data_IF_159187521574
#
_entry.id   IF_159187521574
#
_cell.length_a   1.000
_cell.length_b   1.000
_cell.length_c   1.000
_cell.angle_alpha   90.00
_cell.angle_beta   90.00
_cell.angle_gamma   90.00
#
_symmetry.space_group_name_H-M   'P 1'
#
loop_
_entity.id
_entity.type
_entity.pdbx_description
1 polymer ?
#
# COMPACT_ATOMS: atom_id res chain seq x y z
N UNK A 1 13.43 3.72 -26.91
CA UNK A 1 14.07 3.47 -25.42
C UNK A 1 12.98 4.02 -24.66
N UNK A 2 12.62 2.75 -23.84
CA UNK A 2 11.19 3.05 -22.84
C UNK A 2 12.13 3.80 -21.51
N UNK A 3 10.96 5.07 -21.50
CA UNK A 3 11.83 5.47 -20.48
C UNK A 3 11.54 5.18 -19.33
N UNK A 4 12.48 5.01 -18.32
CA UNK A 4 12.93 4.70 -17.06
C UNK A 4 11.70 5.21 -16.13
N UNK A 5 11.43 4.49 -15.35
CA UNK A 5 9.82 5.46 -13.96
C UNK A 5 10.69 4.53 -12.74
N UNK A 6 11.52 5.48 -12.00
CA UNK A 6 11.82 5.17 -10.98
C UNK A 6 10.73 4.73 -9.79
N UNK A 7 9.39 5.24 -10.21
CA UNK A 7 8.31 4.69 -8.84
C UNK A 7 8.66 3.09 -9.64
N UNK A 8 8.14 2.79 -10.87
CA UNK A 8 7.96 1.41 -11.31
C UNK A 8 9.16 0.52 -10.91
N UNK A 9 9.99 1.20 -10.62
CA UNK A 9 11.28 0.44 -10.51
C UNK A 9 11.33 -0.20 -8.90
N UNK A 10 10.92 0.73 -8.20
CA UNK A 10 10.17 1.05 -6.31
C UNK A 10 9.54 -0.25 -6.10
N UNK A 11 8.30 -0.44 -6.97
CA UNK A 11 7.51 -1.84 -6.77
C UNK A 11 8.22 -2.85 -7.22
N UNK A 12 8.82 -3.00 -8.20
CA UNK A 12 9.53 -4.15 -9.19
C UNK A 12 10.48 -4.68 -7.63
N UNK A 13 11.21 -3.86 -7.28
CA UNK A 13 13.03 -4.20 -6.73
C UNK A 13 12.30 -5.23 -5.25
N UNK A 14 11.41 -4.58 -4.73
CA UNK A 14 10.88 -4.96 -2.97
C UNK A 14 9.10 -5.44 -3.43
N UNK A 15 9.02 -6.82 -4.12
CA UNK A 15 7.58 -6.90 -3.96
C UNK A 15 7.26 -7.37 -2.71
N UNK A 16 6.21 -7.86 -2.11
CA UNK A 16 5.47 -8.33 -1.28
C UNK A 16 5.08 -9.94 -1.40
N UNK A 17 6.48 -10.40 -0.04
CA UNK A 17 6.47 -11.66 -0.22
C UNK A 17 5.89 -12.36 1.20
N UNK A 18 5.56 -11.77 2.04
CA UNK A 18 4.73 -11.50 3.36
C UNK A 18 5.87 -10.91 4.55
N UNK A 19 6.75 -11.92 4.89
CA UNK A 19 7.96 -11.17 5.86
C UNK A 19 8.42 -9.85 5.56
N UNK A 20 8.46 -9.36 4.06
CA UNK A 20 9.07 -8.14 3.85
C UNK A 20 7.95 -6.86 4.47
N UNK A 21 6.78 -6.90 4.23
CA UNK A 21 5.22 -6.11 4.98
C UNK A 21 5.40 -4.59 5.08
N UNK A 22 6.29 -4.55 6.20
CA UNK A 22 6.95 -3.17 6.22
C UNK A 22 7.15 -2.41 5.45
N UNK A 23 8.68 -3.07 4.98
CA UNK A 23 9.44 -2.69 3.87
C UNK A 23 8.94 -2.14 2.62
N UNK A 24 7.87 -3.09 2.21
CA UNK A 24 7.21 -2.96 1.02
C UNK A 24 6.09 -1.84 1.62
N UNK A 25 5.75 -1.91 2.01
CA UNK A 25 4.44 -0.72 2.87
C UNK A 25 5.01 0.63 2.51
N UNK A 26 6.12 0.54 3.40
CA UNK A 26 6.88 2.00 2.98
C UNK A 26 7.24 2.44 1.24
N UNK A 27 7.83 1.75 0.66
CA UNK A 27 7.69 1.75 -0.38
C UNK A 27 6.50 2.19 -1.91
N UNK A 28 5.95 1.36 -0.80
CA UNK A 28 4.34 1.76 -1.58
C UNK A 28 3.46 3.22 -1.36
N UNK A 29 4.22 3.23 -0.06
CA UNK A 29 3.59 4.83 0.66
C UNK A 29 4.76 5.75 -0.46
N UNK A 30 6.02 5.78 -0.47
CA UNK A 30 6.68 6.45 -1.29
C UNK A 30 5.89 7.02 -2.82
N UNK A 31 5.61 5.57 -3.23
CA UNK A 31 5.21 5.79 -4.31
C UNK A 31 3.63 6.25 -4.41
N UNK A 32 2.68 6.10 -3.78
CA UNK A 32 1.55 6.58 -3.80
C UNK A 32 1.44 8.40 -3.45
N UNK A 33 2.67 8.45 -2.62
CA UNK A 33 2.68 9.95 -1.98
C UNK A 33 3.03 10.95 -3.45
N UNK A 34 4.52 10.32 -4.00
CA UNK A 34 4.46 10.41 -5.59
C UNK A 34 3.54 10.97 -6.10
N UNK A 35 2.16 9.93 -6.53
CA UNK A 35 1.62 10.14 -7.32
C UNK A 35 0.34 10.98 -6.79
N UNK A 36 0.46 11.54 -5.68
CA UNK A 36 -0.90 11.60 -5.56
C UNK A 36 -2.21 10.91 -5.12
N UNK A 37 -1.86 9.88 -4.58
CA UNK A 37 -2.93 8.84 -4.28
C UNK A 37 -3.35 8.40 -2.84
N UNK A 38 -2.14 8.67 -1.87
CA UNK A 38 -2.40 7.99 -0.77
C UNK A 38 -3.11 8.43 0.29
N UNK A 39 -4.25 9.46 -0.27
CA UNK A 39 -5.25 9.72 0.91
C UNK A 39 -6.62 9.09 0.53
N UNK A 40 -6.36 7.79 -0.42
CA UNK A 40 -7.66 6.92 -0.78
C UNK A 40 -7.33 5.99 0.03
N UNK A 41 -6.20 5.41 1.04
CA UNK A 41 -5.90 4.16 2.05
C UNK A 41 -5.63 5.47 3.32
N UNK A 42 -6.07 6.37 3.57
CA UNK A 42 -5.55 7.23 4.93
C UNK A 42 -7.03 7.59 5.11
N UNK A 43 -7.69 8.42 4.42
CA UNK A 43 -8.89 9.19 4.51
C UNK A 43 -10.04 8.29 4.22
N UNK A 44 -11.85 8.68 4.89
CA UNK A 44 -13.14 8.13 4.18
C UNK A 44 -13.15 8.53 2.53
N UNK A 45 -13.76 7.28 1.81
CA UNK A 45 -14.61 7.89 0.46
C UNK A 45 -15.42 8.94 0.98
N UNK A 46 -15.69 9.91 0.06
CA UNK A 46 -16.27 10.58 0.01
C UNK A 46 -17.85 10.46 -0.41
N UNK A 47 -19.00 10.09 0.64
CA UNK A 47 -20.35 9.95 -0.03
C UNK A 47 -20.73 10.53 -1.74
N UNK A 48 -21.00 9.11 -2.44
CA UNK A 48 -21.68 9.42 -3.64
C UNK A 48 -22.65 9.85 -3.57
N UNK A 49 -22.93 11.43 -4.19
CA UNK A 49 -23.35 12.47 -3.99
C UNK A 49 -24.89 12.27 -4.47
N UNK A 50 -25.66 12.79 -4.21
CA UNK A 50 -27.25 12.31 -4.64
C UNK A 50 -27.48 13.01 -5.92
N UNK A 51 -28.73 13.34 -6.76
CA UNK A 51 -28.87 14.45 -7.87
C UNK A 51 -28.71 15.91 -7.62
N UNK A 52 -28.75 16.46 -6.84
CA UNK A 52 -28.98 17.92 -5.98
C UNK A 52 -27.14 17.83 -5.69
N UNK A 53 -26.43 17.19 -6.27
CA UNK A 53 -24.92 17.39 -5.70
C UNK A 53 -24.38 18.64 -6.71
N UNK A 54 -23.27 19.50 -6.14
CA UNK A 54 -22.36 20.29 -6.86
C UNK A 54 -21.70 19.80 -8.08
N UNK A 55 -21.16 20.16 -9.06
CA UNK A 55 -20.29 19.62 -9.87
C UNK A 55 -18.92 19.42 -9.55
N UNK A 56 -18.75 20.41 -8.39
CA UNK A 56 -17.67 19.85 -7.52
C UNK A 56 -17.26 19.10 -6.70
N UNK A 57 -18.67 18.25 -6.29
CA UNK A 57 -18.61 17.37 -5.41
C UNK A 57 -18.35 15.90 -6.50
N UNK A 58 -18.87 15.82 -7.89
CA UNK A 58 -18.80 14.77 -8.67
C UNK A 58 -17.19 14.53 -9.38
N UNK A 59 -16.96 15.51 -9.15
CA UNK A 59 -15.02 16.19 -9.66
C UNK A 59 -14.34 15.49 -8.27
N UNK A 60 -14.78 15.30 -7.04
CA UNK A 60 -14.20 14.81 -6.25
C UNK A 60 -14.23 13.84 -5.96
N UNK A 61 -15.57 12.76 -5.92
CA UNK A 61 -15.83 11.71 -6.20
C UNK A 61 -15.06 10.88 -6.92
N UNK A 62 -15.28 11.30 -8.41
CA UNK A 62 -14.81 10.78 -9.79
C UNK A 62 -13.06 10.98 -8.81
N UNK A 63 -12.13 11.91 -8.81
CA UNK A 63 -11.21 12.07 -8.81
C UNK A 63 -10.79 11.07 -7.54
N UNK A 64 -11.47 10.72 -6.64
CA UNK A 64 -11.22 9.37 -5.47
C UNK A 64 -11.46 8.14 -6.19
N UNK A 65 -12.21 8.06 -6.64
CA UNK A 65 -12.68 6.70 -7.55
C UNK A 65 -11.04 6.48 -8.42
N UNK A 66 -10.70 6.93 -9.04
CA UNK A 66 -9.83 7.57 -10.16
C UNK A 66 -8.06 6.83 -8.95
N UNK A 67 -8.43 7.54 -7.84
CA UNK A 67 -7.23 7.46 -7.12
C UNK A 67 -7.11 6.39 -6.31
N UNK A 68 -8.38 5.21 -6.07
CA UNK A 68 -8.60 4.20 -5.23
C UNK A 68 -8.29 2.95 -6.48
N UNK A 69 -8.73 3.45 -8.03
CA UNK A 69 -8.43 2.49 -8.47
C UNK A 69 -6.74 2.16 -9.28
N UNK A 70 -6.51 3.47 -9.43
CA UNK A 70 -4.94 3.27 -9.11
C UNK A 70 -4.05 2.76 -8.36
N UNK A 71 -4.69 3.09 -7.26
CA UNK A 71 -3.60 2.42 -5.85
C UNK A 71 -3.79 1.08 -6.18
N UNK A 72 -4.96 0.66 -6.23
CA UNK A 72 -5.38 -0.69 -6.19
C UNK A 72 -4.31 -1.51 -7.78
N UNK A 73 -3.73 -1.02 -8.53
CA UNK A 73 -3.32 -1.65 -9.15
C UNK A 73 -1.55 -1.75 -8.90
N UNK A 74 -0.88 -0.38 -8.26
CA UNK A 74 0.38 0.00 -7.23
C UNK A 74 -0.01 -1.69 -6.86
N UNK A 75 -1.22 -1.70 -5.96
CA UNK A 75 -0.52 -2.70 -4.57
C UNK A 75 -0.82 -4.14 -5.42
N UNK A 76 -1.23 -4.32 -6.48
CA UNK A 76 -1.09 -5.23 -7.39
C UNK A 76 -0.26 -5.72 -7.93
N UNK A 77 0.52 -4.38 -8.42
CA UNK A 77 1.78 -4.94 -8.80
C UNK A 77 2.93 -4.82 -8.63
N UNK A 78 3.36 -4.84 -7.51
CA UNK A 78 4.21 -4.96 -6.48
C UNK A 78 4.01 -5.83 -5.42
N UNK A 79 2.99 -6.93 -5.71
CA UNK A 79 3.24 -8.23 -5.09
C UNK A 79 3.65 -9.15 -5.38
N UNK A 80 3.76 -10.37 -4.89
CA UNK A 80 4.00 -12.10 -5.63
C UNK A 80 2.97 -12.55 -6.26
N UNK A 81 3.10 -13.25 -7.19
CA UNK A 81 1.39 -13.26 -8.04
C UNK A 81 0.47 -14.03 -7.01
N UNK A 82 1.06 -15.19 -6.29
CA UNK A 82 0.42 -15.64 -5.36
C UNK A 82 -0.63 -14.79 -4.83
N UNK A 83 0.15 -13.65 -3.85
CA UNK A 83 -1.06 -12.65 -3.28
C UNK A 83 -1.62 -11.57 -4.17
N UNK A 84 -1.22 -11.72 -5.81
CA UNK A 84 -2.02 -10.87 -6.48
C UNK A 84 -3.72 -11.34 -7.56
N UNK A 85 -2.90 -12.65 -7.15
CA UNK A 85 -3.93 -13.78 -7.23
C UNK A 85 -5.31 -13.50 -6.45
N UNK A 86 -4.79 -13.61 -5.01
CA UNK A 86 -5.70 -13.63 -3.97
C UNK A 86 -6.90 -12.34 -3.76
N UNK A 87 -5.74 -11.26 -3.98
CA UNK A 87 -6.34 -10.04 -3.81
C UNK A 87 -7.06 -9.61 -4.85
N UNK A 88 -7.16 -9.93 -5.90
CA UNK A 88 -7.60 -9.32 -7.26
C UNK A 88 -8.88 -9.04 -7.37
N UNK A 89 -9.73 -9.64 -6.66
CA UNK A 89 -11.60 -8.95 -6.24
C UNK A 89 -11.97 -7.89 -5.27
N UNK A 90 -10.72 -8.09 -4.23
CA UNK A 90 -11.15 -7.16 -3.32
C UNK A 90 -11.24 -5.36 -3.47
N UNK A 91 -12.55 -4.82 -3.34
CA UNK A 91 -13.06 -3.35 -4.27
C UNK A 91 -12.42 -2.47 -3.85
N UNK A 92 -11.68 -1.72 -2.90
CA UNK A 92 -10.89 -0.60 -2.51
C UNK A 92 -9.48 -1.22 -2.01
N UNK A 93 -8.84 0.10 -2.46
CA UNK A 93 -7.04 -0.33 -1.97
C UNK A 93 -6.60 -0.22 -0.54
N UNK A 94 -7.47 0.61 0.27
CA UNK A 94 -8.14 0.66 1.81
C UNK A 94 -7.77 -1.10 2.31
N UNK A 95 -8.92 -1.80 1.66
CA UNK A 95 -9.45 -3.31 1.87
C UNK A 95 -8.18 -4.23 1.59
N UNK A 96 -7.46 -3.91 1.01
CA UNK A 96 -6.60 -4.21 0.03
C UNK A 96 -5.09 -4.44 1.74
N UNK A 97 -4.98 -3.32 1.86
CA UNK A 97 -3.93 -2.99 2.46
C UNK A 97 -4.21 -3.65 4.21
N UNK A 98 -5.45 -3.52 4.46
CA UNK A 98 -5.80 -3.85 5.85
C UNK A 98 -5.86 -5.65 5.75
N UNK A 99 -6.45 -6.22 5.13
CA UNK A 99 -5.90 -7.28 4.93
C UNK A 99 -4.27 -8.03 4.86
N UNK A 100 -3.46 -7.26 4.11
CA UNK A 100 -2.49 -7.41 4.03
C UNK A 100 -2.08 -7.48 5.44
N UNK A 101 -2.02 -6.60 5.90
CA UNK A 101 -1.68 -6.01 7.42
C UNK A 101 -2.14 -6.65 8.14
N UNK A 102 -3.41 -8.04 8.21
CA UNK A 102 -4.01 -8.88 8.94
C UNK A 102 -2.86 -9.84 8.78
N UNK A 103 -2.42 -10.54 7.49
CA UNK A 103 -1.63 -11.66 7.69
C UNK A 103 -0.42 -11.26 7.78
N UNK A 104 0.34 -10.47 7.54
CA UNK A 104 1.88 -10.11 8.01
C UNK A 104 2.67 -8.98 8.71
N UNK A 105 1.38 -8.12 9.28
CA UNK A 105 1.45 -7.00 10.04
C UNK A 105 2.12 -7.19 11.64
N UNK A 106 1.79 -8.47 12.15
CA UNK A 106 1.85 -9.23 13.50
C UNK A 106 3.26 -9.67 13.21
N UNK A 107 3.47 -10.22 12.51
CA UNK A 107 4.79 -11.33 11.85
C UNK A 107 6.31 -10.58 12.18
N UNK A 108 5.88 -9.49 11.02
CA UNK A 108 6.79 -8.23 11.00
C UNK A 108 7.54 -7.88 12.27
N UNK A 109 6.45 -7.82 13.09
CA UNK A 109 6.25 -6.68 14.63
C UNK A 109 7.04 -7.44 15.57
N UNK A 110 7.35 -9.06 15.45
CA UNK A 110 7.89 -10.04 16.33
C UNK A 110 9.26 -9.91 15.97
N UNK A 111 9.62 -10.10 14.45
CA UNK A 111 10.87 -10.13 13.70
C UNK A 111 11.54 -8.87 14.29
N UNK A 112 10.99 -7.63 14.09
CA UNK A 112 11.67 -6.42 14.42
C UNK A 112 11.99 -6.24 16.05
N UNK A 113 11.32 -7.40 17.06
CA UNK A 113 11.73 -6.68 18.12
C UNK A 113 12.79 -7.75 18.69
N UNK A 114 12.58 -8.96 17.62
CA UNK A 114 13.65 -9.82 18.33
C UNK A 114 15.01 -9.36 17.62
N UNK A 115 15.32 -8.77 16.37
CA UNK A 115 16.38 -7.90 16.00
C UNK A 115 16.90 -7.41 17.19
N UNK A 116 16.10 -6.34 17.63
CA UNK A 116 16.38 -5.36 18.34
C UNK A 116 16.65 -5.27 19.95
N UNK A 117 15.95 -6.85 20.23
CA UNK A 117 16.71 -7.48 21.57
C UNK A 117 17.81 -7.95 21.35
N UNK A 118 18.45 -8.51 20.22
CA UNK A 118 19.75 -9.35 19.97
C UNK A 118 20.59 -8.04 19.62
N UNK A 119 20.49 -6.80 18.84
CA UNK A 119 21.51 -5.65 19.24
C UNK A 119 21.49 -4.79 20.33
N UNK A 120 20.84 -5.02 21.13
CA UNK A 120 20.32 -4.69 23.01
C UNK A 120 21.60 -5.78 23.32
N UNK A 121 21.17 -6.73 23.60
CA UNK A 121 22.00 -8.12 24.60
C UNK A 121 23.55 -7.92 23.95
N UNK A 122 24.01 -7.91 22.59
CA UNK A 122 24.94 -7.81 22.06
C UNK A 122 25.56 -6.82 22.62
N UNK A 123 25.24 -5.39 22.58
CA UNK A 123 26.31 -4.50 23.63
C UNK A 123 25.95 -4.68 24.74
N UNK A 124 25.50 -5.20 25.74
CA UNK A 124 25.78 -5.83 26.96
C UNK A 124 26.76 -6.97 27.58
N UNK A 125 26.78 -7.35 26.66
CA UNK A 125 27.89 -8.76 26.25
C UNK A 125 29.51 -7.96 25.99
N UNK A 126 29.64 -7.05 25.64
CA UNK A 126 31.15 -5.90 25.46
C UNK A 126 31.37 -5.20 26.49
#
# INVERSE_FOLDING_TARGET
MSSFNPLTSILNQNKLEGPNYVEWKRNLDIVLTAEGYKFVITEECPEKSDEDATDDQFKAYDKWVKADEMSRCYILASMANVLQHQHQSMRSAYDMLENLKEMFGEQNRAAKQTSMKSLLNTKMAE
#
